data_IF_669901485813
#
_entry.id   IF_669901485813
#
_cell.length_a   1.000
_cell.length_b   1.000
_cell.length_c   1.000
_cell.angle_alpha   90.00
_cell.angle_beta   90.00
_cell.angle_gamma   90.00
#
_symmetry.space_group_name_H-M   'P 1'
#
loop_
_entity.id
_entity.type
_entity.pdbx_description
1 polymer ?
#
# COMPACT_ATOMS: atom_id res chain seq x y z
N UNK A 1 26.31 6.40 -3.55
CA UNK A 1 25.32 6.29 -4.69
C UNK A 1 24.33 7.18 -5.53
N UNK A 2 24.02 7.16 -6.82
CA UNK A 2 23.83 8.26 -7.24
C UNK A 2 21.97 8.08 -6.69
N UNK A 3 21.34 9.08 -6.19
CA UNK A 3 20.18 9.35 -5.86
C UNK A 3 19.09 10.11 -6.63
N UNK A 4 18.12 9.85 -7.31
CA UNK A 4 17.21 10.71 -8.16
C UNK A 4 15.72 11.10 -7.57
N UNK A 5 15.28 12.14 -7.67
CA UNK A 5 14.02 12.61 -7.36
C UNK A 5 12.96 11.98 -8.55
N UNK A 6 12.02 11.35 -8.32
CA UNK A 6 11.31 11.64 -9.83
C UNK A 6 9.59 11.76 -9.36
N UNK A 7 9.23 12.98 -9.85
CA UNK A 7 7.42 13.17 -9.75
C UNK A 7 6.69 11.67 -10.07
N UNK A 8 5.75 11.55 -9.78
CA UNK A 8 4.80 11.02 -10.35
C UNK A 8 3.18 11.77 -10.12
N UNK A 9 2.26 10.94 -11.00
CA UNK A 9 0.65 11.74 -10.32
C UNK A 9 0.49 11.20 -9.51
N UNK A 10 -0.66 11.87 -8.92
CA UNK A 10 -1.01 11.72 -7.64
C UNK A 10 -2.22 10.62 -8.23
N UNK A 11 -2.28 9.35 -7.48
CA UNK A 11 -2.80 8.40 -7.43
C UNK A 11 -3.92 8.19 -5.88
N UNK A 12 -4.75 7.37 -5.92
CA UNK A 12 -5.56 6.71 -4.83
C UNK A 12 -5.69 5.56 -4.46
N UNK A 13 -4.73 4.61 -5.14
CA UNK A 13 -4.97 3.15 -5.00
C UNK A 13 -3.36 2.68 -4.79
N UNK A 14 -2.47 3.55 -3.92
CA UNK A 14 -1.16 3.46 -3.57
C UNK A 14 0.02 3.33 -4.56
N UNK A 15 -0.06 4.02 -5.94
CA UNK A 15 1.09 3.08 -6.86
C UNK A 15 0.98 2.40 -6.88
N UNK A 16 0.06 1.51 -6.80
CA UNK A 16 0.18 -0.31 -7.28
C UNK A 16 -0.83 -0.68 -8.66
N UNK A 17 -2.01 0.09 -9.22
CA UNK A 17 -2.80 0.46 -10.66
C UNK A 17 -3.25 1.63 -10.49
N UNK A 18 -3.87 2.16 -11.83
CA UNK A 18 -4.55 3.44 -12.11
C UNK A 18 -5.40 3.61 -11.08
N UNK A 19 -6.02 5.18 -10.30
CA UNK A 19 -6.85 5.05 -9.76
C UNK A 19 -7.78 6.24 -10.73
N UNK A 20 -7.61 6.63 -11.80
CA UNK A 20 -8.60 7.50 -12.41
C UNK A 20 -8.53 8.90 -11.60
N UNK A 21 -8.19 8.89 -10.61
CA UNK A 21 -8.60 10.57 -10.48
C UNK A 21 -7.65 11.39 -9.95
N UNK A 22 -6.77 11.57 -10.86
CA UNK A 22 -5.32 13.03 -11.42
C UNK A 22 -6.37 13.38 -12.13
N UNK A 23 -6.28 15.14 -11.66
CA UNK A 23 -6.05 15.86 -12.09
C UNK A 23 -5.31 16.63 -12.23
N UNK A 24 -3.80 16.20 -12.82
CA UNK A 24 -2.88 16.92 -13.16
C UNK A 24 -2.98 17.51 -15.02
N UNK A 25 -1.78 18.64 -14.92
CA UNK A 25 -1.78 18.58 -16.62
C UNK A 25 -1.05 17.25 -17.01
N UNK A 26 -1.04 17.85 -18.43
CA UNK A 26 -0.72 16.26 -19.18
C UNK A 26 -0.99 15.54 -19.41
N UNK A 27 -0.54 14.69 -19.74
CA UNK A 27 -0.67 12.90 -20.13
C UNK A 27 -1.56 12.66 -19.52
N UNK A 28 -1.34 12.32 -17.69
CA UNK A 28 -1.84 12.27 -16.80
C UNK A 28 -3.75 12.93 -16.90
N UNK A 29 -3.55 14.16 -16.71
CA UNK A 29 -5.26 14.77 -16.95
C UNK A 29 -5.80 13.97 -18.50
N UNK A 30 -4.93 14.63 -19.29
CA UNK A 30 -5.58 14.06 -20.66
C UNK A 30 -6.02 12.47 -20.61
N UNK A 31 -5.65 11.67 -20.05
CA UNK A 31 -5.81 10.21 -20.20
C UNK A 31 -6.75 9.98 -19.20
N UNK A 32 -6.73 10.35 -18.32
CA UNK A 32 -7.13 10.03 -16.41
C UNK A 32 -6.41 9.06 -16.10
N UNK A 33 -4.78 9.07 -16.54
CA UNK A 33 -3.77 7.83 -15.78
C UNK A 33 -2.62 8.50 -15.93
N UNK A 34 -1.77 7.92 -15.40
CA UNK A 34 -0.58 7.97 -15.39
C UNK A 34 0.24 6.45 -15.60
N UNK A 35 1.49 6.16 -16.30
CA UNK A 35 1.93 5.12 -16.12
C UNK A 35 2.74 4.75 -15.04
N UNK A 36 3.31 5.24 -14.28
CA UNK A 36 3.78 5.78 -12.89
C UNK A 36 3.09 5.10 -12.01
N UNK A 37 1.36 4.97 -12.16
CA UNK A 37 0.85 4.93 -11.06
C UNK A 37 1.01 3.07 -10.94
N UNK A 38 1.93 2.47 -11.71
CA UNK A 38 2.36 0.96 -11.31
C UNK A 38 3.66 0.80 -10.65
N UNK A 39 4.44 1.81 -10.19
CA UNK A 39 5.41 2.13 -9.70
C UNK A 39 5.91 1.21 -8.55
N UNK A 40 5.20 1.12 -7.63
CA UNK A 40 4.93 -0.03 -6.35
C UNK A 40 4.10 -0.93 -6.90
N UNK A 41 3.50 -1.67 -7.81
CA UNK A 41 2.95 -2.47 -7.95
C UNK A 41 4.14 -4.13 -8.12
N UNK A 42 4.03 -4.49 -6.91
CA UNK A 42 4.94 -5.62 -6.71
C UNK A 42 4.89 -6.58 -7.05
N UNK A 43 3.91 -7.51 -7.77
CA UNK A 43 3.36 -8.52 -8.24
C UNK A 43 4.12 -8.29 -9.62
N UNK A 44 4.07 -7.62 -10.70
CA UNK A 44 4.58 -7.18 -11.55
C UNK A 44 5.98 -7.54 -11.88
N UNK A 45 6.68 -8.70 -11.50
CA UNK A 45 7.83 -9.38 -11.40
C UNK A 45 8.45 -10.54 -12.63
N UNK A 46 10.15 -9.71 -12.68
CA UNK A 46 10.39 -11.07 -13.80
C UNK A 46 11.62 -10.83 -12.98
N UNK A 47 12.07 -12.44 -13.18
CA UNK A 47 13.98 -12.75 -12.15
C UNK A 47 14.03 -11.99 -10.72
N UNK A 48 13.33 -11.88 -10.02
CA UNK A 48 13.31 -11.04 -8.90
C UNK A 48 12.97 -9.45 -9.32
N UNK A 49 12.97 -9.10 -9.97
CA UNK A 49 13.14 -7.83 -10.51
C UNK A 49 11.69 -7.15 -11.14
N UNK A 50 11.53 -5.43 -10.31
CA UNK A 50 10.30 -4.86 -10.97
C UNK A 50 10.63 -4.17 -11.76
N UNK A 51 9.48 -3.63 -12.22
CA UNK A 51 10.19 -1.98 -13.47
C UNK A 51 9.35 -1.11 -13.21
N UNK A 52 9.75 -0.50 -12.60
CA UNK A 52 8.91 1.45 -12.08
C UNK A 52 9.47 2.05 -13.87
N UNK A 53 8.04 2.95 -13.70
CA UNK A 53 8.18 3.99 -14.53
C UNK A 53 8.94 5.14 -14.73
N UNK A 54 9.75 5.37 -15.39
CA UNK A 54 10.80 6.70 -15.70
C UNK A 54 10.44 7.29 -16.42
N UNK A 55 10.11 8.64 -16.52
CA UNK A 55 10.13 9.51 -18.34
C UNK A 55 11.42 9.89 -18.33
N UNK A 56 12.71 9.61 -17.70
CA UNK A 56 14.04 9.73 -18.21
C UNK A 56 15.17 9.40 -17.02
N UNK A 57 16.02 8.51 -17.58
CA UNK A 57 17.29 8.01 -16.98
C UNK A 57 18.27 8.92 -16.76
N UNK A 58 19.01 8.92 -15.88
CA UNK A 58 20.59 9.75 -15.88
C UNK A 58 21.22 9.38 -17.37
N UNK A 59 22.01 10.58 -17.62
CA UNK A 59 22.95 10.28 -18.67
C UNK A 59 24.34 9.16 -18.30
N UNK A 60 24.30 8.56 -19.93
CA UNK A 60 25.12 7.09 -19.33
C UNK A 60 26.45 7.64 -18.72
N UNK A 61 27.11 8.43 -18.79
CA UNK A 61 28.39 9.29 -18.56
C UNK A 61 28.37 8.88 -16.74
N UNK A 62 27.27 9.69 -16.53
CA UNK A 62 26.70 9.30 -14.87
C UNK A 62 26.91 8.05 -14.52
N UNK A 63 25.74 7.75 -14.77
CA UNK A 63 25.75 6.38 -14.80
C UNK A 63 27.13 5.09 -14.50
N UNK A 64 28.12 5.25 -15.78
CA UNK A 64 29.15 4.77 -15.57
C UNK A 64 30.01 5.01 -14.31
N UNK A 65 29.92 6.16 -14.12
CA UNK A 65 30.58 6.58 -12.85
C UNK A 65 30.17 5.89 -11.54
N UNK A 66 28.78 5.82 -11.74
CA UNK A 66 27.96 4.36 -10.55
C UNK A 66 27.63 3.31 -11.04
N UNK A 67 28.83 2.66 -11.64
CA UNK A 67 29.07 1.25 -11.88
C UNK A 67 27.33 1.05 -12.40
N UNK A 68 26.69 2.31 -13.39
CA UNK A 68 25.31 1.73 -13.85
C UNK A 68 24.05 1.26 -12.55
N UNK A 69 23.89 1.67 -11.54
CA UNK A 69 23.45 1.83 -10.26
C UNK A 69 22.79 2.88 -9.97
N UNK A 70 21.45 2.99 -9.38
CA UNK A 70 21.36 4.20 -9.12
C UNK A 70 20.02 4.12 -8.44
N UNK A 71 19.60 4.84 -7.35
CA UNK A 71 18.53 4.50 -6.65
C UNK A 71 16.98 5.94 -6.84
N UNK A 72 16.51 5.66 -6.84
CA UNK A 72 15.10 6.06 -7.67
C UNK A 72 13.77 6.57 -6.58
N UNK A 73 13.74 7.70 -5.66
CA UNK A 73 13.05 8.26 -4.67
C UNK A 73 11.32 8.95 -5.83
N UNK A 74 10.57 8.25 -4.97
CA UNK A 74 9.45 8.93 -6.19
C UNK A 74 8.33 9.82 -4.63
N UNK A 75 8.19 10.80 -5.44
CA UNK A 75 6.96 11.18 -4.72
C UNK A 75 5.76 12.05 -5.79
N UNK A 76 4.69 12.25 -5.01
CA UNK A 76 3.91 12.97 -5.25
C UNK A 76 3.20 14.31 -5.06
N UNK A 77 2.34 15.30 -5.61
CA UNK A 77 1.62 16.46 -4.78
C UNK A 77 0.23 16.22 -4.65
N UNK A 78 -0.55 16.48 -3.25
CA UNK A 78 -1.88 15.84 -2.95
C UNK A 78 -2.63 16.93 -3.61
N UNK A 79 -3.39 16.39 -4.20
CA UNK A 79 -4.17 17.79 -5.25
C UNK A 79 -4.89 18.65 -4.48
N UNK A 80 -6.01 18.12 -3.31
CA UNK A 80 -6.44 18.92 -2.35
C UNK A 80 -5.71 19.80 -1.78
N UNK A 81 -4.88 18.78 -1.05
CA UNK A 81 -4.43 19.66 0.33
C UNK A 81 -2.92 20.46 -0.26
N UNK A 82 -2.95 20.19 -1.55
CA UNK A 82 -1.31 20.97 -1.89
C UNK A 82 -0.21 20.82 -1.28
N UNK A 83 -0.10 19.47 -0.85
CA UNK A 83 0.89 19.05 0.04
C UNK A 83 2.24 17.95 -0.86
N UNK A 84 3.08 18.12 -0.50
CA UNK A 84 4.35 17.05 -0.95
C UNK A 84 4.61 15.76 -0.29
N UNK A 85 4.45 14.97 -0.74
CA UNK A 85 4.17 13.48 -0.43
C UNK A 85 5.62 12.59 -1.11
N UNK A 86 6.56 11.82 -0.08
CA UNK A 86 7.28 11.54 -0.67
C UNK A 86 6.94 9.69 -0.25
N UNK A 87 7.01 8.94 -1.25
CA UNK A 87 5.66 7.83 -1.46
C UNK A 87 7.23 5.90 -0.72
N UNK A 88 8.46 6.29 -1.37
CA UNK A 88 9.25 5.76 -1.55
C UNK A 88 10.38 5.54 -2.13
N UNK A 89 11.14 4.46 -2.13
CA UNK A 89 12.80 4.50 -3.03
C UNK A 89 12.61 2.92 -4.00
N UNK A 90 12.65 2.61 -4.92
CA UNK A 90 13.93 2.19 -5.83
C UNK A 90 15.07 1.69 -5.81
N UNK A 91 15.73 1.14 -4.64
CA UNK A 91 17.29 1.10 -4.64
C UNK A 91 17.92 0.13 -5.33
N UNK A 92 19.11 0.36 -5.91
CA UNK A 92 20.07 -0.47 -6.93
C UNK A 92 18.95 -0.76 -8.16
N UNK A 93 19.02 0.08 -8.71
CA UNK A 93 17.77 0.33 -9.74
C UNK A 93 19.12 -0.12 -11.26
N UNK A 94 18.67 -0.09 -12.25
CA UNK A 94 19.44 -0.27 -13.25
C UNK A 94 18.71 -0.24 -14.77
N UNK A 95 19.59 -0.22 -15.37
CA UNK A 95 19.07 -0.10 -16.81
C UNK A 95 18.28 -1.25 -17.14
N UNK A 96 17.07 -1.71 -17.72
CA UNK A 96 17.05 -3.18 -18.52
C UNK A 96 17.83 -3.07 -20.01
N UNK A 97 18.73 -4.58 -20.20
CA UNK A 97 19.31 -4.74 -20.99
C UNK A 97 18.17 -5.60 -22.01
N UNK A 98 18.45 -4.68 -23.72
CA UNK A 98 17.74 -5.16 -24.73
C UNK A 98 17.55 -6.03 -24.66
N UNK A 99 18.33 -7.40 -24.51
CA UNK A 99 18.09 -8.94 -24.78
C UNK A 99 17.19 -9.17 -23.70
N UNK A 100 16.68 -8.75 -21.99
CA UNK A 100 15.80 -8.68 -21.88
C UNK A 100 14.43 -8.95 -22.15
N UNK A 101 13.73 -7.73 -22.87
CA UNK A 101 12.72 -7.02 -23.33
C UNK A 101 12.00 -8.18 -23.95
N UNK A 102 12.18 -9.01 -24.62
CA UNK A 102 11.39 -10.39 -25.19
C UNK A 102 11.20 -10.94 -24.13
N UNK A 103 12.04 -11.51 -23.47
CA UNK A 103 11.79 -12.45 -22.23
C UNK A 103 10.75 -11.97 -21.44
N UNK A 104 10.81 -10.53 -21.34
CA UNK A 104 9.84 -10.32 -19.93
C UNK A 104 8.44 -9.58 -20.69
N UNK A 105 8.39 -9.25 -21.90
CA UNK A 105 7.03 -9.20 -22.83
C UNK A 105 6.27 -10.35 -22.24
N UNK A 106 6.95 -11.91 -23.07
CA UNK A 106 6.69 -12.97 -23.27
C UNK A 106 6.04 -13.84 -22.27
N UNK A 107 6.64 -13.03 -21.11
CA UNK A 107 6.06 -13.76 -19.61
C UNK A 107 5.07 -13.08 -18.79
N UNK A 108 5.49 -11.13 -19.61
CA UNK A 108 4.40 -10.74 -18.80
C UNK A 108 2.85 -11.07 -19.36
N UNK A 109 2.83 -11.48 -20.93
CA UNK A 109 1.86 -11.79 -21.70
C UNK A 109 1.19 -13.15 -20.73
N UNK A 110 2.33 -14.33 -21.00
CA UNK A 110 1.76 -15.50 -20.08
C UNK A 110 1.39 -15.74 -19.15
N UNK A 111 2.13 -14.80 -18.19
CA UNK A 111 1.24 -14.68 -16.76
C UNK A 111 -0.22 -13.86 -16.33
N UNK A 112 -0.69 -13.28 -17.47
CA UNK A 112 -1.51 -12.28 -17.58
C UNK A 112 -1.83 -11.06 -16.92
N UNK A 113 -0.49 -10.67 -16.93
CA UNK A 113 0.13 -9.18 -16.49
C UNK A 113 -0.90 -8.06 -17.29
N UNK A 114 -0.01 -8.08 -18.70
CA UNK A 114 -0.80 -7.37 -19.71
C UNK A 114 -2.55 -6.99 -19.55
N UNK A 115 -2.90 -8.90 -19.74
CA UNK A 115 -4.73 -8.45 -19.74
C UNK A 115 -4.91 -7.64 -18.26
N UNK A 116 -4.67 -8.29 -16.93
CA UNK A 116 -4.82 -7.63 -15.84
C UNK A 116 -4.96 -5.59 -15.77
N UNK A 117 -3.90 -5.56 -16.50
CA UNK A 117 -3.43 -3.64 -16.15
C UNK A 117 -4.16 -2.74 -17.51
N UNK A 118 -4.58 -4.05 -18.25
CA UNK A 118 -5.67 -3.43 -19.25
C UNK A 118 -7.17 -3.45 -18.71
N UNK A 119 -7.42 -4.30 -18.24
CA UNK A 119 -8.43 -4.19 -16.98
C UNK A 119 -8.78 -3.07 -15.93
N UNK A 120 -7.17 -3.09 -15.51
CA UNK A 120 -7.67 -1.83 -14.55
C UNK A 120 -7.67 -0.74 -14.96
N UNK A 121 -6.65 -0.08 -16.03
CA UNK A 121 -7.44 0.93 -17.28
C UNK A 121 -8.63 1.10 -17.66
N UNK A 122 -9.27 0.34 -18.08
CA UNK A 122 -10.82 -0.02 -18.44
C UNK A 122 -12.09 0.53 -17.38
N UNK A 123 -11.54 0.08 -16.05
CA UNK A 123 -11.60 0.55 -14.61
C UNK A 123 -11.53 1.28 -14.08
N UNK A 124 -10.41 2.45 -14.34
CA UNK A 124 -9.91 3.58 -13.58
C UNK A 124 -10.56 4.34 -15.01
N UNK A 125 -10.10 4.69 -16.19
CA UNK A 125 -10.51 5.71 -17.01
C UNK A 125 -11.24 5.43 -18.32
N UNK A 126 -12.31 6.18 -18.76
CA UNK A 126 -13.38 6.00 -19.84
C UNK A 126 -12.07 6.47 -21.13
N UNK A 127 -10.81 6.28 -20.95
CA UNK A 127 -10.32 6.73 -22.10
C UNK A 127 -10.11 5.41 -23.21
N UNK A 128 -10.64 4.14 -22.76
CA UNK A 128 -10.40 3.29 -23.90
C UNK A 128 -11.92 2.93 -23.49
N UNK A 129 -11.98 2.12 -25.28
CA UNK A 129 -13.77 2.08 -25.11
C UNK A 129 -13.57 0.58 -25.60
N UNK A 130 -12.29 -0.09 -25.25
CA UNK A 130 -12.47 -1.39 -25.86
C UNK A 130 -10.94 -1.90 -25.22
N UNK A 131 -10.86 -3.28 -24.60
CA UNK A 131 -10.03 -4.11 -23.93
C UNK A 131 -8.83 -4.39 -24.83
N UNK A 132 -9.08 -3.86 -26.22
CA UNK A 132 -7.88 -4.33 -26.99
C UNK A 132 -7.10 -2.83 -27.14
N UNK A 133 -7.51 -1.94 -27.01
CA UNK A 133 -6.66 -0.56 -27.21
C UNK A 133 -6.33 -0.17 -25.38
N UNK A 134 -6.94 -0.74 -24.39
CA UNK A 134 -5.90 -0.89 -23.36
C UNK A 134 -4.79 -1.54 -23.27
N UNK A 135 -4.84 -2.70 -24.11
CA UNK A 135 -4.04 -4.05 -23.90
C UNK A 135 -2.90 -3.63 -25.18
N UNK A 136 -3.09 -2.63 -26.14
CA UNK A 136 -2.11 -2.18 -26.41
C UNK A 136 -1.25 -0.71 -26.18
N UNK A 137 -1.65 -0.41 -25.30
CA UNK A 137 -1.37 1.03 -24.39
C UNK A 137 -0.53 0.13 -23.70
N UNK A 138 -0.73 -0.80 -22.65
CA UNK A 138 0.24 -1.42 -21.73
C UNK A 138 1.37 -2.24 -21.82
N UNK A 139 0.95 -2.51 -23.47
CA UNK A 139 1.84 -3.99 -24.03
C UNK A 139 2.95 -2.95 -24.85
N UNK A 140 2.62 -1.60 -25.60
CA UNK A 140 3.65 -1.00 -26.01
C UNK A 140 4.16 -0.12 -25.42
N UNK A 141 3.83 0.35 -23.99
CA UNK A 141 4.60 0.63 -22.48
C UNK A 141 6.22 -0.09 -22.53
N UNK A 142 5.83 -1.49 -23.09
CA UNK A 142 7.02 -2.31 -22.81
C UNK A 142 8.10 -1.93 -24.19
N UNK A 143 7.43 -1.92 -25.51
CA UNK A 143 7.58 -2.49 -26.52
C UNK A 143 8.30 -1.29 -27.12
N UNK A 144 7.93 0.12 -26.64
CA UNK A 144 8.70 1.59 -27.06
C UNK A 144 9.72 2.44 -26.12
N UNK A 145 10.64 1.21 -25.19
CA UNK A 145 11.60 1.39 -24.39
C UNK A 145 10.94 2.57 -23.49
N UNK A 146 9.38 2.78 -22.99
CA UNK A 146 9.31 3.61 -22.08
C UNK A 146 9.68 3.28 -20.36
N UNK A 147 9.55 1.83 -20.24
CA UNK A 147 10.10 1.60 -18.72
C UNK A 147 11.15 0.62 -19.77
N UNK A 148 12.26 1.01 -18.50
CA UNK A 148 13.68 1.36 -18.77
C UNK A 148 14.77 1.10 -17.92
N UNK A 149 13.46 0.92 -16.39
CA UNK A 149 14.28 0.45 -15.77
C UNK A 149 14.05 -0.23 -15.08
N UNK A 150 14.98 -1.05 -14.28
CA UNK A 150 14.83 -2.54 -13.37
C UNK A 150 15.31 -2.17 -11.97
N UNK A 151 14.80 -2.87 -10.43
CA UNK A 151 15.35 -3.04 -9.46
C UNK A 151 14.81 -4.12 -8.76
N UNK A 152 15.86 -4.85 -8.50
CA UNK A 152 15.98 -5.80 -7.38
C UNK A 152 14.25 -5.59 -6.48
N UNK A 153 13.31 -6.41 -6.27
CA UNK A 153 12.14 -6.48 -5.27
C UNK A 153 12.51 -6.28 -3.90
N UNK A 154 13.12 -7.15 -3.42
CA UNK A 154 14.38 -6.81 -2.57
C UNK A 154 14.88 -5.49 -1.93
N UNK A 155 14.52 -4.71 -2.76
CA UNK A 155 15.69 -3.85 -2.75
C UNK A 155 14.44 -2.32 -2.73
N UNK A 156 13.34 -2.78 -2.68
CA UNK A 156 11.84 -1.52 -2.83
C UNK A 156 11.76 -1.21 -1.51
N UNK A 157 11.69 -0.17 -0.88
CA UNK A 157 10.80 0.79 0.29
C UNK A 157 9.81 1.11 -0.23
N UNK A 158 9.01 0.92 0.44
CA UNK A 158 7.50 1.54 -0.20
C UNK A 158 6.80 2.55 1.20
N UNK A 159 6.49 3.36 1.34
CA UNK A 159 5.68 4.07 2.51
C UNK A 159 4.19 3.95 2.62
N UNK A 160 3.83 3.34 3.62
CA UNK A 160 2.35 2.91 3.39
C UNK A 160 1.75 4.15 3.59
N UNK A 161 2.50 5.16 4.74
CA UNK A 161 1.97 6.33 4.83
C UNK A 161 3.09 7.45 4.06
N UNK A 162 3.08 7.77 3.20
CA UNK A 162 3.85 8.85 2.60
C UNK A 162 3.87 10.00 3.31
N UNK A 163 5.68 10.23 3.54
CA UNK A 163 6.36 11.30 4.38
C UNK A 163 6.11 12.60 3.68
N UNK A 164 5.46 13.52 4.54
CA UNK A 164 5.55 14.87 3.79
C UNK A 164 6.87 15.58 3.77
N UNK A 165 6.80 15.96 2.83
CA UNK A 165 8.26 16.51 2.41
C UNK A 165 8.42 18.11 1.97
N UNK A 166 8.71 19.45 2.20
CA UNK A 166 9.02 20.55 1.22
C UNK A 166 8.89 20.17 0.23
N UNK A 167 8.26 20.80 -0.62
CA UNK A 167 8.56 21.16 -2.08
C UNK A 167 9.70 20.75 -2.81
N UNK A 168 9.70 19.82 -3.98
CA UNK A 168 11.24 19.81 -4.16
C UNK A 168 11.21 20.77 -5.46
N UNK A 169 12.39 21.21 -5.39
CA UNK A 169 13.30 22.24 -6.70
C UNK A 169 12.74 21.96 -7.74
N UNK A 170 13.09 21.14 -8.32
CA UNK A 170 12.22 20.47 -9.74
C UNK A 170 11.16 19.28 -9.36
N UNK A 171 10.03 19.98 -9.60
CA UNK A 171 8.62 19.44 -9.72
C UNK A 171 7.96 18.57 -10.78
N UNK A 172 8.66 18.60 -12.39
CA UNK A 172 8.24 18.33 -13.27
C UNK A 172 7.91 16.95 -13.36
N UNK A 173 6.79 16.43 -14.28
CA UNK A 173 6.93 14.71 -14.57
C UNK A 173 8.36 14.44 -15.41
N UNK A 174 8.60 15.49 -16.62
CA UNK A 174 9.62 15.56 -17.15
C UNK A 174 11.39 15.43 -17.05
N UNK A 175 11.30 15.69 -15.51
CA UNK A 175 12.59 15.74 -15.10
C UNK A 175 12.79 15.28 -13.76
N UNK A 176 14.06 15.08 -13.24
CA UNK A 176 14.69 14.51 -11.90
C UNK A 176 15.48 15.42 -11.07
N UNK A 177 15.66 15.33 -10.03
CA UNK A 177 16.24 15.68 -9.10
C UNK A 177 17.54 15.45 -8.75
N UNK A 178 18.60 15.61 -8.47
CA UNK A 178 19.80 14.89 -7.70
C UNK A 178 19.12 15.40 -6.35
N UNK A 179 19.74 14.45 -5.31
CA UNK A 179 19.65 14.46 -3.64
C UNK A 179 20.37 13.71 -3.56
N UNK A 180 21.30 14.43 -2.26
CA UNK A 180 22.34 13.61 -1.32
C UNK A 180 21.86 11.92 -0.46
N UNK A 181 20.45 12.95 0.11
CA UNK A 181 19.30 11.49 0.63
C UNK A 181 17.99 12.13 0.67
N UNK A 182 17.45 10.67 0.14
CA UNK A 182 16.30 10.46 0.65
C UNK A 182 15.95 11.47 2.12
N UNK A 183 14.42 11.28 2.22
CA UNK A 183 13.64 11.52 3.28
C UNK A 183 13.80 10.11 3.98
N UNK A 184 13.61 10.15 5.72
CA UNK A 184 13.56 9.02 6.00
C UNK A 184 12.17 9.13 7.43
N UNK A 185 11.56 8.35 7.80
CA UNK A 185 10.66 8.77 8.87
C UNK A 185 11.63 9.30 10.12
N UNK A 186 12.80 8.91 10.12
CA UNK A 186 13.55 9.25 11.44
C UNK A 186 14.14 10.37 10.93
N UNK A 187 13.21 11.29 11.79
CA UNK A 187 13.82 13.26 11.93
C UNK A 187 12.89 13.58 13.03
N UNK A 188 13.07 13.58 13.77
CA UNK A 188 13.36 14.78 15.41
C UNK A 188 12.70 15.62 15.18
N UNK A 189 11.45 16.45 14.68
CA UNK A 189 11.64 17.74 14.50
C UNK A 189 11.91 18.73 15.85
N UNK A 190 12.35 19.56 16.09
CA UNK A 190 12.51 20.46 16.90
C UNK A 190 11.91 20.78 17.49
N UNK A 191 10.45 20.93 18.48
CA UNK A 191 9.39 21.78 18.95
C UNK A 191 9.79 22.92 19.00
N UNK A 192 9.39 24.11 17.92
CA UNK A 192 9.22 25.42 18.86
C UNK A 192 8.01 26.03 18.31
N UNK A 193 7.19 26.70 19.22
CA UNK A 193 5.69 27.29 18.79
C UNK A 193 5.21 27.79 17.39
N UNK A 194 3.27 27.49 17.66
CA UNK A 194 3.03 28.54 16.17
C UNK A 194 3.10 27.85 14.93
N UNK A 195 1.22 27.31 14.29
CA UNK A 195 0.33 27.61 14.86
C UNK A 195 -0.38 26.42 14.46
N UNK A 196 -1.37 26.32 16.45
CA UNK A 196 -2.32 25.08 15.93
C UNK A 196 -3.27 25.51 14.76
N UNK A 197 -2.75 24.72 13.56
CA UNK A 197 -3.92 24.64 12.31
C UNK A 197 -4.49 23.03 12.48
N UNK A 198 -5.42 22.62 12.08
CA UNK A 198 -5.88 21.40 12.66
C UNK A 198 -4.93 20.50 12.04
N UNK A 199 -4.65 19.47 12.75
CA UNK A 199 -3.96 18.47 12.17
C UNK A 199 -4.60 17.67 11.10
N UNK A 200 -3.90 17.96 9.62
CA UNK A 200 -4.10 16.92 8.45
C UNK A 200 -4.37 15.68 9.05
N UNK A 201 -5.73 15.67 8.97
CA UNK A 201 -6.17 14.18 8.88
C UNK A 201 -6.07 13.76 7.42
N UNK A 202 -6.40 12.07 7.11
CA UNK A 202 -6.39 11.78 5.83
C UNK A 202 -5.02 11.49 5.44
N UNK A 203 -4.02 10.29 6.22
CA UNK A 203 -3.30 9.47 5.76
C UNK A 203 -2.94 8.02 6.14
N UNK A 204 -4.62 7.49 6.06
CA UNK A 204 -4.44 6.31 5.34
C UNK A 204 -5.73 6.04 4.49
N UNK A 205 -5.30 5.18 3.86
CA UNK A 205 -6.82 4.96 2.98
C UNK A 205 -7.66 5.19 2.48
N UNK A 206 -7.40 5.29 0.48
CA UNK A 206 -8.31 6.24 -0.29
C UNK A 206 -8.65 4.92 -0.87
N UNK A 207 -10.07 4.41 0.20
CA UNK A 207 -10.72 4.61 -0.30
C UNK A 207 -11.85 6.39 -0.71
N UNK A 208 -12.37 6.14 -1.98
CA UNK A 208 -12.73 7.28 -2.48
C UNK A 208 -13.87 8.24 -1.14
N UNK A 209 -13.92 9.62 -1.06
CA UNK A 209 -14.50 9.91 0.25
C UNK A 209 -15.98 9.29 -0.07
N UNK A 210 -16.72 8.77 -0.73
CA UNK A 210 -17.68 7.98 -0.82
C UNK A 210 -17.60 7.06 -0.31
N UNK A 211 -16.78 6.03 -0.42
CA UNK A 211 -16.74 4.57 -0.24
C UNK A 211 -16.15 5.23 1.49
N UNK A 212 -15.02 6.10 1.81
CA UNK A 212 -15.20 5.95 3.29
C UNK A 212 -16.18 6.82 4.34
N UNK A 213 -17.09 7.07 3.13
CA UNK A 213 -18.40 7.48 3.96
C UNK A 213 -19.21 6.36 4.14
N UNK A 214 -19.22 4.96 3.62
CA UNK A 214 -19.64 3.82 3.84
C UNK A 214 -19.18 3.20 4.65
N UNK A 215 -17.89 3.09 4.52
CA UNK A 215 -16.84 2.13 5.81
C UNK A 215 -16.74 2.81 6.81
N UNK A 216 -16.42 3.74 7.06
CA UNK A 216 -16.50 4.37 8.67
C UNK A 216 -17.62 3.72 9.09
N UNK A 217 -19.17 4.49 9.28
CA UNK A 217 -19.96 3.75 9.63
C UNK A 217 -19.98 2.41 9.87
N UNK A 218 -19.77 1.74 8.92
CA UNK A 218 -19.90 -0.07 8.97
C UNK A 218 -18.48 -0.75 9.86
N UNK A 219 -17.64 0.28 9.89
CA UNK A 219 -16.13 -0.45 11.13
C UNK A 219 -16.82 0.17 12.37
N UNK A 220 -17.57 1.67 12.59
CA UNK A 220 -17.94 1.60 13.61
C UNK A 220 -19.03 0.94 14.56
N UNK A 221 -20.05 0.54 13.74
CA UNK A 221 -20.92 -0.66 13.29
C UNK A 221 -19.89 -2.06 13.72
N UNK A 222 -19.63 -2.47 13.22
CA UNK A 222 -18.56 -3.83 13.65
C UNK A 222 -17.77 -3.84 14.93
N UNK A 223 -17.30 -2.49 15.39
CA UNK A 223 -16.72 -2.24 16.50
C UNK A 223 -17.72 -2.63 17.47
N UNK A 224 -18.54 -1.74 17.53
CA UNK A 224 -20.09 -1.76 18.60
C UNK A 224 -20.42 -3.11 18.57
N UNK A 225 -20.65 -3.61 17.44
CA UNK A 225 -20.86 -5.23 17.50
C UNK A 225 -20.36 -6.29 18.75
N UNK A 226 -19.25 -5.87 18.15
CA UNK A 226 -18.38 -6.62 18.85
C UNK A 226 -18.10 -6.60 20.12
N UNK A 227 -17.71 -5.03 20.85
CA UNK A 227 -17.80 -4.61 21.69
C UNK A 227 -19.27 -5.51 22.55
N UNK A 228 -20.17 -4.96 22.04
CA UNK A 228 -21.74 -5.56 22.83
C UNK A 228 -21.28 -6.93 22.92
N UNK A 229 -20.82 -7.98 21.70
CA UNK A 229 -20.94 -9.13 22.11
C UNK A 229 -20.40 -9.47 23.56
N UNK A 230 -18.55 -8.91 23.43
CA UNK A 230 -17.58 -9.40 24.68
C UNK A 230 -18.67 -9.18 25.54
N UNK A 231 -19.39 -8.02 25.73
CA UNK A 231 -19.95 -7.15 26.89
C UNK A 231 -20.89 -8.11 27.24
N UNK A 232 -21.61 -9.08 26.62
CA UNK A 232 -22.90 -9.91 26.75
C UNK A 232 -22.35 -10.76 27.37
N UNK A 233 -20.87 -11.35 27.36
CA UNK A 233 -19.85 -12.72 27.93
C UNK A 233 -19.29 -12.11 29.54
N UNK A 234 -19.35 -10.87 29.53
CA UNK A 234 -18.59 -10.27 30.67
C UNK A 234 -17.39 -9.76 30.81
N UNK A 235 -16.79 -10.13 29.52
CA UNK A 235 -15.77 -9.47 29.15
C UNK A 235 -15.52 -7.93 28.98
N UNK A 236 -15.11 -6.94 30.16
CA UNK A 236 -14.92 -5.29 29.63
C UNK A 236 -13.72 -5.20 28.83
N UNK A 237 -14.17 -4.41 28.20
CA UNK A 237 -13.68 -3.94 26.63
C UNK A 237 -13.21 -2.23 26.93
N UNK A 238 -12.13 -1.94 26.39
CA UNK A 238 -11.54 -0.45 26.15
C UNK A 238 -11.73 -0.64 24.76
N UNK A 239 -11.90 0.78 24.06
CA UNK A 239 -12.57 0.98 22.75
C UNK A 239 -11.63 2.08 22.78
N UNK A 240 -10.75 2.18 21.36
CA UNK A 240 -10.20 3.37 20.71
C UNK A 240 -8.92 3.87 21.32
N UNK A 241 -7.91 3.00 22.49
CA UNK A 241 -7.03 3.48 23.07
C UNK A 241 -5.53 3.12 22.82
N UNK A 242 -5.14 4.27 22.64
CA UNK A 242 -3.57 3.93 21.73
C UNK A 242 -4.00 3.49 19.84
N UNK A 243 -4.79 4.14 19.33
CA UNK A 243 -5.00 4.25 17.99
C UNK A 243 -5.28 2.61 17.79
N UNK A 244 -5.77 1.25 18.92
CA UNK A 244 -5.82 0.10 18.91
C UNK A 244 -7.55 0.20 18.94
N UNK A 245 -8.18 -0.35 18.01
CA UNK A 245 -9.50 -0.69 18.08
C UNK A 245 -10.33 -1.01 19.21
N UNK A 246 -9.61 -1.99 19.52
CA UNK A 246 -10.26 -3.09 20.56
C UNK A 246 -9.53 -3.54 21.78
N UNK A 247 -9.67 -3.76 23.07
CA UNK A 247 -8.50 -3.97 23.45
C UNK A 247 -9.23 -4.28 25.18
N UNK A 248 -9.12 -5.62 25.50
CA UNK A 248 -9.87 -5.80 26.46
C UNK A 248 -8.88 -7.20 27.17
N UNK A 249 -9.73 -8.08 28.39
CA UNK A 249 -8.42 -9.18 28.98
C UNK A 249 -9.62 -10.11 29.29
N UNK A 250 -9.24 -11.50 29.40
CA UNK A 250 -9.81 -12.99 29.46
C UNK A 250 -9.20 -13.22 30.73
N UNK A 251 -9.12 -13.83 31.28
CA UNK A 251 -8.31 -14.47 32.48
C UNK A 251 -6.41 -14.14 32.76
N UNK A 252 -6.60 -12.99 32.91
CA UNK A 252 -5.09 -12.45 32.95
C UNK A 252 -4.44 -12.18 31.63
N UNK A 253 -5.37 -12.50 30.47
CA UNK A 253 -4.63 -12.62 29.22
C UNK A 253 -4.87 -11.51 28.50
N UNK A 254 -3.94 -10.73 27.92
CA UNK A 254 -4.39 -9.34 27.14
C UNK A 254 -4.29 -9.37 25.96
N UNK A 255 -5.66 -9.08 25.27
CA UNK A 255 -6.26 -9.35 23.84
C UNK A 255 -6.00 -8.06 22.72
N UNK A 256 -5.33 -7.75 21.83
CA UNK A 256 -5.75 -7.25 21.15
C UNK A 256 -6.76 -7.27 19.69
N UNK A 257 -7.51 -6.41 19.12
CA UNK A 257 -8.11 -6.73 17.69
C UNK A 257 -7.87 -5.46 16.98
N UNK A 258 -7.98 -5.95 16.27
CA UNK A 258 -7.98 -5.17 14.74
C UNK A 258 -9.06 -5.23 13.73
N UNK A 259 -9.92 -4.68 13.66
CA UNK A 259 -10.93 -4.73 12.91
C UNK A 259 -10.87 -4.42 11.69
N UNK A 260 -11.21 -4.91 10.68
CA UNK A 260 -11.94 -4.60 9.38
C UNK A 260 -13.13 -4.84 8.41
N UNK A 261 -13.74 -3.89 7.66
CA UNK A 261 -14.68 -4.16 6.93
C UNK A 261 -13.98 -4.56 5.16
N UNK A 262 -14.67 -5.40 5.37
CA UNK A 262 -13.86 -6.51 3.33
C UNK A 262 -14.57 -5.85 2.26
N UNK A 263 -15.46 -4.48 2.91
CA UNK A 263 -16.18 -3.92 1.25
C UNK A 263 -15.48 -3.44 0.12
N UNK A 264 -15.32 -4.74 -0.86
CA UNK A 264 -15.11 -3.74 -2.51
C UNK A 264 -13.15 -4.74 -2.12
N UNK A 265 -12.69 -5.05 -1.59
CA UNK A 265 -11.30 -5.40 -0.94
C UNK A 265 -10.90 -6.59 -0.73
N UNK A 266 -11.77 -7.87 -0.39
CA UNK A 266 -11.35 -9.29 -0.53
C UNK A 266 -10.52 -9.56 1.06
N UNK A 267 -11.25 -10.35 1.59
CA UNK A 267 -10.84 -10.71 3.20
C UNK A 267 -9.74 -10.48 3.21
N UNK A 268 -8.63 -11.56 2.25
CA UNK A 268 -6.96 -11.76 2.38
C UNK A 268 -6.67 -9.96 2.74
N UNK A 269 -7.12 -9.05 1.69
CA UNK A 269 -6.42 -7.66 1.77
C UNK A 269 -6.80 -6.99 3.03
N UNK A 270 -7.57 -7.26 3.86
CA UNK A 270 -8.25 -6.98 5.09
C UNK A 270 -6.99 -7.51 5.84
N UNK A 271 -7.26 -8.86 5.92
CA UNK A 271 -6.00 -10.15 6.58
C UNK A 271 -4.58 -9.39 6.66
N UNK A 272 -4.37 -8.58 5.45
CA UNK A 272 -2.89 -8.33 5.39
C UNK A 272 -2.83 -6.82 6.06
N UNK A 273 -3.79 -6.16 6.03
CA UNK A 273 -3.80 -4.70 6.46
C UNK A 273 -3.66 -4.50 8.08
N UNK A 274 -4.81 -5.78 8.88
CA UNK A 274 -4.64 -5.98 9.69
C UNK A 274 -3.35 -6.74 10.44
N UNK A 275 -2.71 -7.64 9.92
CA UNK A 275 -1.80 -8.15 10.66
C UNK A 275 -0.46 -6.80 10.35
N UNK A 276 -0.25 -6.56 9.33
CA UNK A 276 0.67 -5.09 9.54
C UNK A 276 0.56 -4.15 10.90
N UNK A 277 -0.78 -3.69 11.15
CA UNK A 277 -1.09 -2.91 12.43
C UNK A 277 -0.72 -3.77 13.89
N UNK A 278 -1.29 -5.02 13.53
CA UNK A 278 -0.81 -5.77 14.67
C UNK A 278 0.86 -6.23 14.75
N UNK A 279 1.46 -6.13 13.92
CA UNK A 279 2.82 -6.84 14.27
C UNK A 279 3.26 -5.17 14.62
N UNK A 280 2.73 -4.01 14.21
CA UNK A 280 3.48 -2.75 15.15
C UNK A 280 3.21 -2.70 16.17
N UNK A 281 1.76 -2.77 16.81
CA UNK A 281 1.67 -2.44 17.93
C UNK A 281 2.34 -3.61 19.16
N UNK A 282 3.03 -4.51 18.50
CA UNK A 282 3.46 -5.36 19.43
C UNK A 282 5.21 -5.86 19.75
N UNK A 283 5.59 -5.50 18.36
CA UNK A 283 6.76 -5.48 17.79
C UNK A 283 7.36 -3.59 17.62
N UNK A 284 7.55 -2.53 17.49
CA UNK A 284 7.57 -1.21 17.11
C UNK A 284 8.24 -0.66 18.68
N UNK A 285 9.83 -0.89 18.54
CA UNK A 285 10.11 -0.40 19.64
C UNK A 285 9.79 0.44 20.49
N UNK A 286 9.67 0.57 22.07
CA UNK A 286 8.98 0.81 23.19
C UNK A 286 7.21 0.61 23.08
N UNK A 287 6.97 -0.55 22.84
CA UNK A 287 5.44 -0.83 22.88
C UNK A 287 5.75 -2.04 23.82
N UNK A 288 4.71 -2.85 24.84
CA UNK A 288 4.45 -3.78 25.29
C UNK A 288 4.28 -4.62 24.68
N UNK A 289 5.47 -5.83 24.88
CA UNK A 289 4.79 -7.01 24.29
C UNK A 289 4.24 -7.84 25.06
N UNK A 290 3.04 -8.56 24.27
CA UNK A 290 2.40 -10.09 25.11
C UNK A 290 1.40 -9.60 24.99
N UNK A 291 0.26 -9.67 24.34
CA UNK A 291 -0.65 -9.63 23.97
C UNK A 291 -1.73 -11.00 22.83
N UNK A 292 -2.24 -11.78 22.80
CA UNK A 292 -2.91 -12.05 21.72
C UNK A 292 -3.69 -11.37 20.57
N UNK A 293 -3.21 -11.72 19.44
CA UNK A 293 -4.11 -10.96 18.66
C UNK A 293 -5.26 -11.78 17.82
N UNK A 294 -5.94 -10.70 17.49
CA UNK A 294 -7.43 -11.03 16.78
C UNK A 294 -7.60 -10.20 15.70
N UNK A 295 -8.13 -10.70 14.65
CA UNK A 295 -8.41 -9.74 13.12
C UNK A 295 -9.94 -10.33 13.32
N UNK A 296 -11.08 -9.06 13.46
CA UNK A 296 -11.86 -9.18 13.20
C UNK A 296 -12.69 -8.48 11.98
N UNK A 297 -13.54 -9.58 10.88
CA UNK A 297 -13.73 -9.13 9.81
C UNK A 297 -15.48 -8.73 9.78
N UNK A 298 -15.98 -7.98 9.14
CA UNK A 298 -17.54 -7.76 8.69
C UNK A 298 -18.31 -8.85 8.07
N UNK A 299 -17.01 -9.77 7.66
CA UNK A 299 -17.66 -10.88 6.58
C UNK A 299 -16.56 -12.59 6.71
N UNK A 300 -16.80 -13.54 6.79
CA UNK A 300 -16.71 -14.72 6.58
C UNK A 300 -15.17 -14.70 5.80
N UNK A 301 -14.22 -14.95 5.87
CA UNK A 301 -12.90 -15.22 5.64
C UNK A 301 -12.97 -16.53 4.39
N UNK A 302 -12.50 -16.34 3.26
CA UNK A 302 -12.29 -17.51 2.65
C UNK A 302 -11.53 -18.91 3.44
N UNK A 303 -11.34 -19.75 2.62
CA UNK A 303 -11.17 -21.11 3.32
C UNK A 303 -9.55 -21.24 2.62
N UNK A 304 -9.01 -20.28 1.95
CA UNK A 304 -7.52 -19.89 1.70
C UNK A 304 -7.31 -19.04 2.98
N UNK A 305 -7.78 -17.91 3.13
CA UNK A 305 -7.76 -17.31 4.64
C UNK A 305 -7.21 -17.90 5.51
N UNK A 306 -8.33 -18.78 6.14
CA UNK A 306 -8.25 -19.69 7.37
C UNK A 306 -6.91 -20.35 6.93
N UNK A 307 -6.62 -21.06 5.91
CA UNK A 307 -4.93 -21.93 5.58
C UNK A 307 -3.91 -21.03 5.91
N UNK A 308 -4.27 -19.34 5.22
CA UNK A 308 -2.82 -18.62 5.55
C UNK A 308 -2.77 -18.39 6.97
N UNK A 309 -3.51 -18.06 7.68
CA UNK A 309 -3.73 -17.65 9.30
C UNK A 309 -2.94 -18.88 9.89
N UNK A 310 -3.70 -20.33 9.48
CA UNK A 310 -3.27 -21.83 10.27
C UNK A 310 -1.23 -21.72 10.03
N UNK A 311 -0.94 -21.50 8.77
CA UNK A 311 0.54 -21.48 8.76
C UNK A 311 1.06 -19.98 9.43
N UNK A 312 0.57 -19.16 9.71
CA UNK A 312 1.04 -18.07 10.60
C UNK A 312 1.10 -18.23 12.03
N UNK A 313 0.11 -19.06 12.54
CA UNK A 313 -0.20 -19.61 13.91
C UNK A 313 0.94 -21.12 14.04
N UNK A 314 0.68 -21.86 13.31
CA UNK A 314 1.24 -23.48 13.31
C UNK A 314 3.45 -23.32 12.79
N UNK A 315 3.24 -22.27 11.58
CA UNK A 315 4.67 -22.05 11.11
C UNK A 315 5.97 -20.71 11.80
N UNK A 316 5.25 -20.15 11.73
CA UNK A 316 5.91 -18.69 12.60
C UNK A 316 5.40 -18.40 14.31
N UNK A 317 4.55 -18.89 14.78
CA UNK A 317 4.25 -19.02 15.98
C UNK A 317 3.44 -17.92 16.52
N UNK A 318 2.80 -17.00 15.20
CA UNK A 318 2.27 -15.69 16.03
C UNK A 318 0.75 -15.97 16.95
N UNK A 319 0.89 -15.40 18.54
CA UNK A 319 -0.56 -15.72 19.21
C UNK A 319 -1.59 -14.93 18.39
N UNK A 320 -1.85 -15.48 16.98
CA UNK A 320 -3.24 -15.23 16.67
C UNK A 320 -4.21 -15.55 15.90
N UNK A 321 -4.98 -15.28 16.24
CA UNK A 321 -6.83 -15.92 15.35
C UNK A 321 -7.49 -14.82 14.68
N UNK A 322 -8.21 -15.55 13.59
CA UNK A 322 -8.97 -14.56 13.03
C UNK A 322 -10.59 -14.86 13.38
N UNK A 323 -11.40 -13.41 13.41
CA UNK A 323 -12.61 -13.66 13.88
C UNK A 323 -14.04 -12.86 12.56
N UNK A 324 -14.77 -13.42 12.88
CA UNK A 324 -16.01 -12.60 11.42
C UNK A 324 -17.22 -12.62 12.07
N UNK A 325 -17.83 -11.86 11.78
CA UNK A 325 -19.26 -11.41 11.94
C UNK A 325 -20.40 -12.31 11.18
N UNK A 326 -21.37 -12.77 12.24
CA UNK A 326 -22.15 -13.67 11.75
C UNK A 326 -23.75 -13.33 12.12
N UNK A 327 -24.86 -14.19 11.38
CA UNK A 327 -25.95 -13.52 12.31
C UNK A 327 -26.00 -14.14 13.42
N UNK A 328 -25.60 -14.57 14.41
CA UNK A 328 -25.45 -15.02 15.65
C UNK A 328 -24.32 -14.46 16.54
N UNK A 329 -23.93 -13.50 15.81
CA UNK A 329 -22.48 -12.81 16.95
C UNK A 329 -21.36 -13.01 16.33
N UNK A 330 -20.18 -13.81 16.44
CA UNK A 330 -19.11 -13.64 16.24
C UNK A 330 -18.32 -15.44 15.98
N UNK A 331 -17.93 -15.84 14.86
CA UNK A 331 -17.43 -16.90 14.89
C UNK A 331 -15.76 -16.50 15.01
N UNK A 332 -14.88 -17.59 14.80
CA UNK A 332 -13.61 -17.53 15.19
C UNK A 332 -12.58 -19.20 14.30
N UNK A 333 -11.71 -18.84 14.19
CA UNK A 333 -10.24 -19.78 13.53
C UNK A 333 -8.92 -19.14 13.95
N UNK A 334 -8.35 -19.68 14.85
CA UNK A 334 -9.09 -21.63 15.29
C UNK A 334 -9.91 -20.75 16.58
N UNK A 335 -10.79 -21.99 16.81
CA UNK A 335 -11.91 -21.87 17.56
C UNK A 335 -11.60 -20.75 18.84
N UNK A 336 -12.31 -19.75 19.37
CA UNK A 336 -11.82 -19.32 20.81
C UNK A 336 -12.78 -19.63 21.60
N UNK A 337 -12.06 -20.67 22.83
CA UNK A 337 -12.97 -21.22 23.58
C UNK A 337 -12.54 -20.30 24.98
N UNK A 338 -13.82 -19.92 25.28
CA UNK A 338 -13.46 -19.02 26.24
C UNK A 338 -14.10 -19.95 27.34
N UNK A 339 -12.98 -20.12 28.35
CA UNK A 339 -14.18 -20.60 29.73
C UNK A 339 -14.20 -19.26 30.90
N UNK A 340 -15.18 -18.67 30.52
CA UNK A 340 -15.66 -18.03 31.77
C UNK A 340 -15.62 -18.16 33.16
#
# INVERSE_FOLDING_TARGET
MLNILQRVCWNTRGWQLPSGSTSESGFPGENGFGHEEWNFQLSDTWNKFVFPYTYLIPQKKILDEHQGKFNIGFFARHQEQHQWLFLGVHHNACLIADSDYPQIIKLFDKDGVFDRRADELLSATNRFKTKKAALKEVTDAFKTPFIRVKSPISDVEYFAQPILIDKPSNHRFKSFTYVDSFPSSSTNIPVSQSIRSALAEDGYYRETAAKLKLIIPKHNKLSNDFCQWLNKKGIPVKQEENFIDVLFEVNNVSYIAELKVVYGIGTTKAIREALGQLLEYNYYPGRNTNKEWMIILDQTPLASDQSYVEKLITEIKFPLRIGWQTTKGFEFYPVWKIKL
#
